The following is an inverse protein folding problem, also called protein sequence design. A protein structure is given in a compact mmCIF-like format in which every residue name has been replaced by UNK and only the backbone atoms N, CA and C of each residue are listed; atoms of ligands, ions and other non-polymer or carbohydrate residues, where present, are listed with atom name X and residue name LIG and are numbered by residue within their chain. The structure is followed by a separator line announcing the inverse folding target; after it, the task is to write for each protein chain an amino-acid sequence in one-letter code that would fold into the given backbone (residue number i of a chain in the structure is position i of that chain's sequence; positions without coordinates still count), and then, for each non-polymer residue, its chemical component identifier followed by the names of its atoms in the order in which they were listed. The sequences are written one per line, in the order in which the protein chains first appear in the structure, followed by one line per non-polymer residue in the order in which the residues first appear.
data_IF_274308733971
#
_entry.id   IF_274308733971
#
_cell.length_a   1.000
_cell.length_b   1.000
_cell.length_c   1.000
_cell.angle_alpha   90.00
_cell.angle_beta   90.00
_cell.angle_gamma   90.00
#
_symmetry.space_group_name_H-M   'P 1'
#
loop_
_entity.id
_entity.type
_entity.pdbx_description
1 polymer ?
#
# COMPACT_ATOMS: atom_id res chain seq x y z
N UNK A 1 -31.56 -52.76 -10.32
CA UNK A 1 -32.16 -52.63 -11.81
C UNK A 1 -33.39 -52.23 -10.89
N UNK A 2 -34.37 -51.16 -11.62
CA UNK A 2 -35.98 -50.39 -11.61
C UNK A 2 -36.89 -51.36 -12.34
N UNK A 3 -38.24 -51.11 -12.22
CA UNK A 3 -38.65 -50.23 -12.45
C UNK A 3 -39.47 -49.35 -12.50
N UNK A 4 -40.23 -48.27 -13.35
CA UNK A 4 -40.90 -46.80 -12.95
C UNK A 4 -42.49 -47.56 -12.85
N UNK A 5 -43.45 -46.35 -12.11
CA UNK A 5 -45.01 -46.40 -12.27
C UNK A 5 -45.40 -45.22 -13.04
N UNK A 6 -46.71 -45.29 -13.61
CA UNK A 6 -47.04 -44.96 -14.79
C UNK A 6 -47.88 -43.25 -14.41
N UNK A 7 -47.85 -42.67 -14.97
CA UNK A 7 -49.53 -41.54 -14.91
C UNK A 7 -50.96 -42.01 -15.05
N UNK A 8 -51.41 -41.08 -14.46
CA UNK A 8 -52.94 -40.82 -15.55
C UNK A 8 -54.24 -40.74 -14.13
N UNK A 9 -54.42 -39.73 -13.29
CA UNK A 9 -55.31 -38.56 -14.08
C UNK A 9 -56.95 -38.77 -14.17
N UNK A 10 -57.61 -37.78 -13.48
CA UNK A 10 -58.82 -37.69 -13.50
C UNK A 10 -59.69 -36.39 -13.34
N UNK A 11 -60.75 -35.83 -13.76
CA UNK A 11 -61.15 -34.40 -13.85
C UNK A 11 -62.74 -34.33 -14.52
N UNK A 12 -64.26 -34.17 -13.87
CA UNK A 12 -64.72 -33.22 -14.41
C UNK A 12 -65.31 -32.12 -13.59
N UNK A 13 -65.85 -31.02 -13.25
CA UNK A 13 -66.48 -30.29 -14.61
C UNK A 13 -67.53 -30.99 -14.24
N UNK A 14 -68.69 -29.73 -13.65
CA UNK A 14 -68.70 -28.13 -13.51
C UNK A 14 -70.17 -27.49 -13.28
N UNK A 15 -70.97 -26.36 -13.34
CA UNK A 15 -71.08 -25.26 -14.02
C UNK A 15 -71.94 -24.28 -13.10
N UNK A 16 -72.45 -23.18 -13.77
CA UNK A 16 -72.82 -22.11 -13.35
C UNK A 16 -73.02 -21.36 -11.61
N UNK A 17 -73.33 -19.87 -11.73
CA UNK A 17 -73.90 -18.80 -12.26
C UNK A 17 -74.09 -17.55 -11.28
N UNK A 18 -73.68 -16.55 -11.37
CA UNK A 18 -73.66 -15.86 -12.89
C UNK A 18 -73.60 -14.27 -12.12
N UNK A 19 -73.02 -13.14 -13.11
CA UNK A 19 -73.18 -11.63 -13.48
C UNK A 19 -72.97 -11.22 -11.88
N UNK A 20 -72.76 -9.40 -12.14
CA UNK A 20 -73.33 -8.33 -12.88
C UNK A 20 -71.97 -7.36 -12.87
N UNK A 21 -72.64 -6.47 -13.83
CA UNK A 21 -72.39 -5.01 -13.98
C UNK A 21 -72.15 -4.12 -12.94
N UNK A 22 -71.25 -2.93 -13.13
CA UNK A 22 -70.88 -1.88 -14.50
C UNK A 22 -69.70 -1.30 -14.14
N UNK A 23 -69.01 -0.68 -15.09
CA UNK A 23 -68.40 0.21 -16.13
C UNK A 23 -68.61 1.29 -16.34
N UNK A 24 -67.80 1.92 -17.09
CA UNK A 24 -66.49 2.57 -17.54
C UNK A 24 -65.91 3.53 -18.25
N UNK A 25 -65.03 3.81 -18.91
CA UNK A 25 -64.14 4.59 -19.69
C UNK A 25 -63.25 5.84 -18.57
N UNK A 26 -62.44 6.93 -19.45
CA UNK A 26 -61.75 6.60 -20.92
C UNK A 26 -59.90 7.05 -20.74
N UNK A 27 -59.56 6.70 -21.85
CA UNK A 27 -57.94 7.50 -22.19
C UNK A 27 -58.22 8.18 -23.60
N UNK A 28 -57.34 8.63 -23.62
CA UNK A 28 -55.71 8.88 -23.77
C UNK A 28 -55.07 9.68 -23.32
N UNK A 29 -53.76 10.38 -23.26
CA UNK A 29 -52.45 10.39 -23.99
C UNK A 29 -51.32 10.16 -23.79
N UNK A 30 -50.36 10.79 -25.07
CA UNK A 30 -48.97 10.51 -24.20
C UNK A 30 -48.27 11.96 -23.91
N UNK A 31 -46.97 11.87 -22.90
CA UNK A 31 -46.71 12.80 -22.89
C UNK A 31 -44.96 12.65 -21.91
N UNK A 32 -43.65 13.02 -22.56
CA UNK A 32 -42.46 13.01 -22.07
C UNK A 32 -41.95 12.48 -20.81
N UNK A 33 -40.39 11.87 -21.39
CA UNK A 33 -39.63 10.79 -20.37
C UNK A 33 -39.24 12.18 -18.92
N UNK A 34 -39.69 11.76 -17.76
CA UNK A 34 -39.21 12.46 -16.48
C UNK A 34 -37.71 12.07 -16.45
N UNK A 35 -36.78 12.27 -16.32
CA UNK A 35 -35.21 12.37 -15.51
C UNK A 35 -35.23 12.07 -13.69
N UNK A 36 -34.56 11.21 -13.60
CA UNK A 36 -34.42 11.36 -11.87
C UNK A 36 -34.01 12.31 -11.97
N UNK A 37 -34.63 13.12 -10.54
CA UNK A 37 -33.46 14.10 -10.12
C UNK A 37 -34.73 14.77 -8.22
N UNK A 38 -33.92 15.42 -7.61
CA UNK A 38 -34.57 16.22 -6.49
C UNK A 38 -35.30 16.95 -6.82
N UNK A 39 -36.28 17.77 -6.54
CA UNK A 39 -37.02 18.49 -6.72
C UNK A 39 -35.63 20.21 -6.03
N UNK A 40 -36.51 21.11 -7.09
CA UNK A 40 -35.56 22.29 -5.78
C UNK A 40 -36.15 23.06 -4.93
N UNK A 41 -35.59 23.44 -4.38
CA UNK A 41 -35.99 23.92 -2.86
C UNK A 41 -36.77 25.92 -3.37
N UNK A 42 -36.41 26.38 -4.18
CA UNK A 42 -37.38 27.70 -4.20
C UNK A 42 -38.02 27.60 -5.52
N UNK A 43 -39.03 28.44 -6.25
CA UNK A 43 -39.67 29.02 -6.86
C UNK A 43 -39.02 29.78 -8.40
N UNK A 44 -39.29 29.25 -8.91
CA UNK A 44 -38.68 30.56 -10.57
C UNK A 44 -38.79 31.72 -11.31
N UNK A 45 -39.01 32.72 -10.12
CA UNK A 45 -39.41 34.07 -10.41
C UNK A 45 -38.60 35.19 -9.14
N UNK A 46 -37.50 34.66 -8.51
CA UNK A 46 -36.76 35.33 -7.79
C UNK A 46 -34.97 35.21 -7.55
N UNK A 47 -34.48 36.35 -8.39
CA UNK A 47 -32.67 36.42 -8.01
C UNK A 47 -32.59 37.22 -8.04
N UNK A 48 -32.13 37.69 -6.59
CA UNK A 48 -31.46 38.51 -6.12
C UNK A 48 -29.96 39.09 -6.70
N UNK A 49 -29.51 40.09 -7.36
CA UNK A 49 -28.84 40.86 -7.84
C UNK A 49 -27.19 40.74 -6.97
N UNK A 50 -26.08 39.96 -6.86
CA UNK A 50 -25.32 40.50 -5.75
C UNK A 50 -24.59 41.77 -6.33
N UNK A 51 -23.89 42.57 -5.14
CA UNK A 51 -23.57 44.09 -5.22
C UNK A 51 -21.88 43.96 -5.90
N UNK A 52 -21.46 45.09 -6.79
CA UNK A 52 -20.64 44.86 -7.51
C UNK A 52 -19.36 44.99 -7.45
N UNK A 53 -18.75 44.18 -6.42
CA UNK A 53 -17.64 43.20 -6.16
C UNK A 53 -16.55 43.40 -7.53
N UNK A 54 -15.39 44.04 -7.35
CA UNK A 54 -14.45 43.58 -8.56
C UNK A 54 -13.78 41.86 -8.55
N UNK A 55 -14.02 41.62 -9.88
CA UNK A 55 -13.54 40.23 -10.37
C UNK A 55 -12.08 40.02 -10.36
N UNK A 56 -11.86 39.35 -9.42
CA UNK A 56 -10.64 38.67 -9.21
C UNK A 56 -10.20 37.37 -9.72
N UNK A 57 -9.57 37.82 -11.46
CA UNK A 57 -9.66 36.71 -12.07
C UNK A 57 -8.69 35.48 -11.42
N UNK A 58 -8.50 34.01 -12.13
CA UNK A 58 -7.59 33.00 -11.82
C UNK A 58 -6.53 33.46 -12.86
N UNK A 59 -5.45 33.64 -12.31
CA UNK A 59 -4.37 34.21 -12.71
C UNK A 59 -2.84 34.33 -11.57
N UNK A 60 -1.40 34.00 -12.42
CA UNK A 60 -0.43 34.42 -11.73
C UNK A 60 0.24 36.05 -12.06
N UNK A 61 0.31 37.03 -10.90
CA UNK A 61 0.91 38.06 -10.93
C UNK A 61 1.70 37.80 -12.47
N UNK A 62 1.46 38.95 -13.10
CA UNK A 62 2.68 39.25 -14.28
C UNK A 62 3.45 40.29 -13.64
N UNK A 63 4.90 39.93 -13.99
CA UNK A 63 6.20 40.95 -13.83
C UNK A 63 5.92 41.78 -14.17
N UNK A 64 5.88 42.95 -13.68
CA UNK A 64 5.98 44.61 -14.81
C UNK A 64 7.09 45.20 -15.23
N UNK A 65 7.22 45.60 -15.96
CA UNK A 65 9.12 45.88 -16.47
C UNK A 65 8.42 47.40 -16.43
N UNK A 66 9.28 48.14 -16.19
CA UNK A 66 9.68 49.79 -16.28
C UNK A 66 11.01 50.15 -16.54
N UNK A 67 11.14 51.70 -16.74
CA UNK A 67 12.90 52.19 -17.17
C UNK A 67 14.21 51.84 -17.86
N UNK A 68 13.83 51.40 -18.19
CA UNK A 68 15.76 51.46 -19.22
C UNK A 68 16.14 52.54 -18.89
N UNK A 69 17.52 52.80 -18.29
CA UNK A 69 18.47 54.14 -18.63
C UNK A 69 20.13 53.38 -19.18
N UNK A 70 20.80 54.18 -20.02
CA UNK A 70 21.28 53.71 -21.09
C UNK A 70 22.57 54.17 -21.64
N UNK A 71 23.64 53.26 -21.45
CA UNK A 71 24.94 53.45 -22.05
C UNK A 71 26.41 54.20 -21.04
N UNK A 72 27.69 54.45 -21.26
CA UNK A 72 28.90 53.54 -22.11
C UNK A 72 29.39 52.91 -21.20
N UNK A 73 30.39 52.17 -22.69
CA UNK A 73 30.98 51.38 -22.26
C UNK A 73 32.92 51.37 -22.78
N UNK A 74 33.68 50.90 -22.18
CA UNK A 74 35.11 50.95 -22.77
C UNK A 74 34.97 49.71 -23.26
N UNK A 75 36.80 49.55 -23.37
CA UNK A 75 37.37 48.49 -24.49
C UNK A 75 38.38 47.29 -23.42
N UNK A 76 38.30 46.31 -24.29
CA UNK A 76 39.54 45.36 -24.44
C UNK A 76 40.95 45.75 -24.47
N UNK A 77 41.78 44.95 -23.71
CA UNK A 77 41.98 43.35 -24.29
C UNK A 77 42.44 42.43 -22.91
N UNK A 78 43.27 41.40 -23.59
CA UNK A 78 43.66 39.81 -22.47
C UNK A 78 44.72 40.40 -21.00
N UNK A 79 44.40 39.71 -20.46
CA UNK A 79 45.02 38.42 -20.14
C UNK A 79 45.31 37.67 -18.90
N UNK A 80 44.97 36.73 -19.20
CA UNK A 80 46.02 35.73 -17.87
C UNK A 80 44.85 35.45 -16.21
N UNK A 81 45.75 34.61 -15.90
CA UNK A 81 45.65 33.62 -13.96
C UNK A 81 43.83 33.32 -13.46
N UNK A 82 43.95 31.96 -12.90
CA UNK A 82 42.84 31.81 -11.74
C UNK A 82 43.68 32.57 -10.26
N UNK A 83 42.87 32.82 -10.08
CA UNK A 83 42.24 31.81 -8.58
C UNK A 83 41.30 31.76 -7.88
N UNK A 84 40.47 31.10 -6.93
CA UNK A 84 39.70 30.50 -5.47
C UNK A 84 38.67 31.89 -5.10
N UNK A 85 37.52 31.78 -5.13
CA UNK A 85 37.10 30.09 -4.31
C UNK A 85 35.80 30.36 -3.09
N UNK A 86 35.12 29.78 -2.99
CA UNK A 86 34.81 29.27 -1.56
C UNK A 86 34.12 27.83 -1.13
N UNK A 87 33.66 27.28 0.03
CA UNK A 87 34.06 26.13 0.45
C UNK A 87 33.23 24.90 0.29
N UNK A 88 33.49 23.94 -0.05
CA UNK A 88 32.75 22.87 0.45
C UNK A 88 32.73 22.24 1.68
N UNK A 89 31.70 21.85 1.89
CA UNK A 89 31.17 21.36 3.33
C UNK A 89 31.57 20.04 3.21
N UNK A 90 31.73 19.42 4.07
CA UNK A 90 31.89 17.79 4.60
C UNK A 90 33.39 17.79 4.25
N UNK A 91 34.62 17.90 4.39
CA UNK A 91 35.59 16.40 4.26
C UNK A 91 35.51 15.27 4.66
N UNK A 92 35.99 14.56 4.11
CA UNK A 92 35.93 13.07 4.60
C UNK A 92 37.76 12.77 4.93
N UNK A 93 37.85 12.05 6.21
CA UNK A 93 39.34 11.34 6.46
C UNK A 93 39.52 10.48 5.81
N UNK A 94 40.40 10.47 5.05
CA UNK A 94 41.75 9.23 5.05
C UNK A 94 43.21 10.13 4.97
N UNK A 95 44.25 9.41 5.20
CA UNK A 95 44.70 8.48 6.14
C UNK A 95 45.76 7.83 6.23
N UNK A 96 46.94 8.12 7.37
CA UNK A 96 47.98 8.03 7.28
C UNK A 96 48.73 7.93 8.38
N UNK A 97 49.06 6.95 8.46
CA UNK A 97 50.05 6.22 10.12
C UNK A 97 50.57 7.36 11.10
N UNK A 98 50.35 7.08 12.25
CA UNK A 98 51.59 6.48 13.07
C UNK A 98 51.29 5.24 14.23
N UNK A 99 52.82 4.65 14.62
CA UNK A 99 52.91 3.35 15.23
C UNK A 99 53.33 3.16 16.55
N UNK A 100 52.37 3.10 17.78
CA UNK A 100 53.21 2.84 18.85
C UNK A 100 52.27 1.69 20.10
N UNK A 101 52.38 0.41 20.15
CA UNK A 101 52.46 -0.29 21.38
C UNK A 101 51.51 0.00 22.06
N UNK A 102 50.09 -1.69 22.17
CA UNK A 102 50.46 -1.78 23.25
C UNK A 102 49.85 -1.69 24.46
N UNK A 103 48.58 -1.93 25.11
CA UNK A 103 48.14 -2.52 26.14
C UNK A 103 46.52 -2.89 26.07
N UNK A 104 46.08 -4.26 26.91
CA UNK A 104 44.70 -4.48 27.08
C UNK A 104 43.55 -4.27 27.72
N UNK A 105 42.18 -4.67 27.56
CA UNK A 105 41.11 -5.08 28.35
C UNK A 105 40.27 -4.93 27.24
N UNK A 106 39.69 -6.07 26.71
CA UNK A 106 38.80 -7.48 27.49
C UNK A 106 37.63 -6.84 27.41
N UNK A 107 36.86 -8.06 26.45
CA UNK A 107 35.08 -8.49 25.73
C UNK A 107 34.21 -6.91 25.81
N UNK A 108 33.35 -7.17 25.18
CA UNK A 108 32.93 -8.28 24.43
C UNK A 108 32.99 -8.17 22.53
N UNK A 109 33.19 -8.85 21.47
CA UNK A 109 32.98 -8.68 20.46
C UNK A 109 32.75 -10.15 19.67
N UNK A 110 31.86 -10.85 19.47
CA UNK A 110 31.22 -11.92 18.53
C UNK A 110 30.30 -11.65 17.84
N UNK A 111 30.37 -12.38 16.47
CA UNK A 111 29.34 -12.24 15.39
C UNK A 111 28.60 -11.35 15.00
N UNK A 112 29.03 -10.57 14.23
CA UNK A 112 28.29 -10.20 13.12
C UNK A 112 28.99 -9.52 11.93
N UNK A 113 29.96 -9.75 11.24
CA UNK A 113 30.92 -9.19 10.41
C UNK A 113 30.90 -10.19 9.00
N UNK A 114 30.10 -11.19 8.62
CA UNK A 114 30.10 -12.12 7.49
C UNK A 114 28.65 -11.68 6.67
N UNK A 115 27.28 -11.21 8.01
CA UNK A 115 26.48 -11.08 6.98
C UNK A 115 26.17 -10.22 6.52
N UNK A 116 27.21 -9.41 6.63
CA UNK A 116 27.34 -7.63 5.61
C UNK A 116 27.38 -7.21 4.63
N UNK A 117 27.89 -7.76 3.78
CA UNK A 117 28.49 -7.94 2.14
C UNK A 117 27.10 -8.23 0.92
N UNK A 118 26.17 -8.99 1.47
CA UNK A 118 25.19 -9.59 0.89
C UNK A 118 23.86 -8.63 1.19
N UNK A 119 23.97 -7.55 1.51
CA UNK A 119 22.94 -6.63 2.26
C UNK A 119 23.47 -5.27 0.83
N UNK A 120 24.61 -4.76 0.78
CA UNK A 120 25.40 -3.41 0.63
C UNK A 120 24.34 -2.93 -0.74
N UNK A 121 24.19 -3.55 -1.73
CA UNK A 121 23.31 -3.30 -2.74
C UNK A 121 22.37 -3.46 -2.77
N UNK A 122 21.27 -4.11 -1.57
CA UNK A 122 20.04 -4.34 -2.10
C UNK A 122 18.62 -3.01 -1.35
N UNK A 123 17.65 -3.24 -2.23
CA UNK A 123 16.73 -2.32 -1.40
C UNK A 123 15.89 -2.95 -0.69
N UNK A 124 15.16 -2.21 0.12
CA UNK A 124 13.77 -3.10 1.14
C UNK A 124 12.47 -2.19 1.24
N UNK A 125 11.44 -2.83 1.08
CA UNK A 125 10.29 -2.69 1.30
C UNK A 125 8.78 -2.99 2.16
N UNK A 126 7.88 -2.85 2.35
CA UNK A 126 7.02 -2.81 2.89
C UNK A 126 5.47 -3.26 2.19
N UNK A 127 4.89 -4.26 2.04
CA UNK A 127 3.82 -3.97 0.90
C UNK A 127 2.90 -4.98 1.84
N UNK A 128 1.25 -4.09 1.97
CA UNK A 128 0.70 -4.49 2.39
C UNK A 128 -0.63 -5.28 1.43
N UNK A 129 -1.01 -5.83 2.32
CA UNK A 129 -2.39 -7.28 1.54
C UNK A 129 -3.18 -7.08 3.07
N UNK A 130 -4.73 -7.95 2.86
CA UNK A 130 -5.75 -8.02 3.45
C UNK A 130 -6.23 -9.30 3.64
N UNK A 131 -5.47 -9.81 4.95
CA UNK A 131 -5.92 -11.05 5.60
C UNK A 131 -7.13 -12.22 5.87
N UNK A 132 -7.96 -10.92 6.48
CA UNK A 132 -9.66 -10.89 6.50
C UNK A 132 -10.00 -10.95 5.17
N UNK A 133 -11.91 -12.03 4.94
CA UNK A 133 -12.41 -11.76 4.13
C UNK A 133 -12.89 -9.88 4.24
N UNK A 134 -12.69 -9.41 2.57
CA UNK A 134 -13.52 -8.52 2.26
C UNK A 134 -13.50 -8.26 0.97
N UNK A 135 -15.19 -8.19 0.46
CA UNK A 135 -15.13 -7.67 -0.61
C UNK A 135 -15.13 -6.41 -1.41
N UNK A 136 -14.57 -6.08 -2.72
CA UNK A 136 -14.55 -5.10 -3.84
C UNK A 136 -14.64 -5.47 -4.71
N UNK A 137 -15.73 -4.55 -5.28
CA UNK A 137 -16.78 -5.01 -5.86
C UNK A 137 -17.69 -6.37 -6.40
N UNK A 138 -17.88 -6.85 -5.40
CA UNK A 138 -18.20 -8.38 -5.42
C UNK A 138 -17.21 -9.82 -4.99
N UNK A 139 -15.67 -9.19 -5.40
CA UNK A 139 -14.91 -10.28 -5.32
C UNK A 139 -14.45 -10.10 -3.98
N UNK A 140 -13.98 -11.19 -3.54
CA UNK A 140 -12.60 -11.41 -2.19
C UNK A 140 -11.73 -11.08 -2.66
N UNK A 141 -11.11 -9.82 -1.70
CA UNK A 141 -9.87 -9.46 -2.11
C UNK A 141 -8.59 -9.89 -0.93
N UNK A 142 -8.88 -10.52 0.34
CA UNK A 142 -8.35 -11.78 0.84
C UNK A 142 -7.19 -12.55 0.16
N UNK A 143 -5.71 -12.14 0.92
CA UNK A 143 -4.48 -12.32 0.88
C UNK A 143 -3.87 -12.22 1.93
N UNK A 144 -3.16 -13.36 2.49
CA UNK A 144 -2.49 -13.79 3.60
C UNK A 144 -1.10 -14.24 3.26
N UNK A 145 -0.26 -13.88 4.25
CA UNK A 145 1.26 -14.23 4.00
C UNK A 145 1.48 -16.60 3.89
N UNK A 146 0.25 -16.64 4.72
CA UNK A 146 -0.01 -18.35 4.30
C UNK A 146 -0.88 -18.63 2.86
N UNK A 147 -1.29 -17.38 2.15
CA UNK A 147 -1.69 -18.12 0.73
C UNK A 147 -0.18 -17.58 0.28
N UNK A 148 0.33 -16.83 0.46
CA UNK A 148 1.57 -17.08 -0.45
C UNK A 148 2.40 -17.72 -0.55
N UNK A 149 2.55 -18.70 1.23
CA UNK A 149 3.16 -19.43 1.21
C UNK A 149 3.00 -20.81 0.73
N UNK A 150 1.58 -21.24 0.15
CA UNK A 150 0.81 -22.27 -0.41
C UNK A 150 0.76 -21.84 -2.03
N UNK A 151 1.69 -20.48 -2.50
CA UNK A 151 1.50 -20.35 -4.15
C UNK A 151 3.02 -21.24 -4.59
N UNK A 152 2.54 -21.95 -5.95
CA UNK A 152 3.32 -22.77 -6.50
C UNK A 152 4.27 -21.67 -7.49
N UNK A 153 3.92 -21.15 -7.70
CA UNK A 153 4.64 -19.98 -9.14
C UNK A 153 4.76 -18.81 -8.11
N UNK A 154 5.71 -17.41 -8.96
CA UNK A 154 5.65 -16.17 -8.52
C UNK A 154 4.27 -15.25 -8.01
N UNK A 155 4.18 -14.79 -7.40
CA UNK A 155 2.80 -14.20 -6.85
C UNK A 155 2.93 -12.74 -7.85
N UNK A 156 1.60 -12.58 -8.46
CA UNK A 156 1.63 -11.35 -8.82
C UNK A 156 1.17 -10.12 -7.92
N UNK A 157 1.44 -9.06 -7.48
CA UNK A 157 1.47 -8.50 -6.70
C UNK A 157 0.77 -7.18 -7.11
N UNK A 158 -0.81 -7.76 -7.65
CA UNK A 158 -1.85 -6.87 -8.20
C UNK A 158 -2.48 -5.79 -7.48
N UNK A 159 -3.70 -4.75 -8.02
CA UNK A 159 -4.25 -4.06 -7.37
C UNK A 159 -3.35 -2.86 -7.13
N UNK A 160 -2.52 -3.05 -7.61
CA UNK A 160 -2.46 -1.60 -7.07
C UNK A 160 -2.41 -0.20 -7.64
N UNK A 161 -3.50 0.63 -7.32
CA UNK A 161 -4.36 1.46 -8.01
C UNK A 161 -3.31 2.76 -7.50
N UNK A 162 -3.01 3.06 -6.66
CA UNK A 162 -1.72 4.50 -6.08
C UNK A 162 -0.68 4.58 -6.96
N UNK A 163 -0.30 5.75 -7.47
CA UNK A 163 0.50 6.08 -8.58
C UNK A 163 1.67 6.02 -7.57
N UNK A 164 1.55 6.59 -6.37
CA UNK A 164 2.97 6.38 -5.64
C UNK A 164 3.75 5.33 -5.67
N UNK A 165 2.88 4.12 -5.34
CA UNK A 165 2.51 2.88 -4.45
C UNK A 165 3.34 2.25 -6.00
N UNK A 166 2.66 2.11 -7.16
CA UNK A 166 3.51 2.20 -8.79
C UNK A 166 4.81 2.75 -9.09
N UNK A 167 4.98 3.84 -8.44
CA UNK A 167 6.53 4.15 -8.65
C UNK A 167 7.18 3.31 -7.45
N UNK A 168 6.94 2.99 -6.37
CA UNK A 168 7.99 2.05 -5.85
C UNK A 168 7.68 0.67 -6.56
N UNK A 169 6.87 0.14 -7.39
CA UNK A 169 6.85 -1.16 -8.01
C UNK A 169 7.95 -1.27 -9.22
N UNK A 170 8.21 -0.13 -9.93
CA UNK A 170 8.43 0.54 -10.89
C UNK A 170 10.44 0.76 -10.30
N UNK A 171 10.81 1.15 -9.47
CA UNK A 171 11.99 0.90 -8.13
C UNK A 171 12.59 -0.15 -8.06
N UNK A 172 11.53 -1.11 -7.59
CA UNK A 172 12.17 -2.51 -7.21
C UNK A 172 12.88 -3.26 -8.32
N UNK A 173 14.08 -4.06 -7.52
CA UNK A 173 14.19 -4.71 -9.17
C UNK A 173 14.45 -6.80 -7.92
N UNK A 174 15.24 -7.31 -9.13
CA UNK A 174 14.69 -8.96 -8.64
C UNK A 174 16.33 -9.12 -7.08
N UNK A 175 15.40 -9.49 -6.42
CA UNK A 175 16.52 -10.20 -5.21
C UNK A 175 16.50 -9.09 -4.48
N UNK A 176 15.75 -8.06 -4.55
CA UNK A 176 14.81 -6.82 -2.66
C UNK A 176 14.36 -7.53 -2.36
N UNK A 177 13.97 -7.61 -0.78
CA UNK A 177 13.19 -8.17 0.33
C UNK A 177 11.85 -6.79 0.60
N UNK A 178 10.76 -7.14 1.03
CA UNK A 178 9.68 -6.67 1.32
C UNK A 178 9.12 -7.64 2.70
N UNK A 179 8.89 -6.50 3.84
CA UNK A 179 7.78 -7.16 4.85
C UNK A 179 6.39 -7.17 4.00
N UNK A 180 6.18 -8.41 4.31
CA UNK A 180 4.34 -8.55 4.24
C UNK A 180 4.04 -8.57 5.42
N UNK A 181 2.96 -7.21 5.29
CA UNK A 181 1.90 -6.41 6.39
C UNK A 181 0.79 -6.45 6.40
N UNK A 182 0.28 -7.49 6.70
CA UNK A 182 -1.49 -7.65 7.23
C UNK A 182 -2.07 -6.26 7.31
N UNK A 183 -2.65 -5.71 6.38
CA UNK A 183 -3.66 -4.34 7.09
C UNK A 183 -5.29 -4.88 6.76
N UNK A 184 -5.82 -3.57 7.07
CA UNK A 184 -7.47 -3.71 7.23
C UNK A 184 -7.99 -5.38 8.23
N UNK A 185 -7.06 -5.10 9.13
CA UNK A 185 -7.72 -6.69 9.40
C UNK A 185 -7.83 -6.08 11.21
N UNK A 186 -8.49 -7.25 12.11
CA UNK A 186 -8.11 -6.74 13.63
C UNK A 186 -7.03 -6.04 14.35
N UNK A 187 -6.17 -7.21 14.19
CA UNK A 187 -4.69 -6.97 14.56
C UNK A 187 -3.56 -6.41 12.95
N UNK A 188 -3.23 -5.56 12.82
CA UNK A 188 -2.17 -4.86 11.34
C UNK A 188 -1.00 -4.80 12.35
N UNK A 189 0.15 -5.80 11.24
CA UNK A 189 1.59 -5.73 11.36
C UNK A 189 1.83 -6.11 10.01
N UNK A 190 3.27 -6.44 10.59
CA UNK A 190 4.69 -6.91 9.68
C UNK A 190 4.69 -8.73 10.01
N UNK A 191 4.01 -9.45 9.21
CA UNK A 191 4.22 -10.81 9.70
C UNK A 191 5.12 -11.44 9.06
N UNK A 192 5.82 -11.54 8.26
CA UNK A 192 7.27 -12.03 7.57
C UNK A 192 7.51 -11.38 6.31
N UNK A 193 8.25 -11.66 5.89
CA UNK A 193 8.90 -11.92 4.57
C UNK A 193 9.15 -12.50 3.09
N UNK A 194 9.27 -11.83 2.09
CA UNK A 194 8.74 -12.06 0.72
C UNK A 194 10.06 -11.50 -0.41
N UNK A 195 10.38 -12.21 -1.23
CA UNK A 195 11.05 -11.76 -2.27
C UNK A 195 10.90 -10.89 -3.39
N UNK A 196 11.38 -10.21 -4.14
CA UNK A 196 10.93 -9.36 -5.46
C UNK A 196 11.84 -10.65 -6.09
N UNK A 197 10.68 -11.25 -7.13
CA UNK A 197 11.51 -12.44 -7.99
C UNK A 197 11.16 -11.70 -9.53
N UNK A 198 10.49 -11.14 -9.86
CA UNK A 198 10.52 -10.94 -11.29
C UNK A 198 10.20 -8.80 -11.28
N UNK A 199 10.87 -8.54 -12.13
CA UNK A 199 10.67 -6.89 -11.86
C UNK A 199 9.35 -6.39 -12.65
N UNK A 200 9.36 -5.39 -12.57
CA UNK A 200 7.61 -4.78 -13.15
C UNK A 200 7.29 -4.82 -14.43
N UNK A 201 5.86 -5.44 -14.58
CA UNK A 201 5.33 -5.94 -15.70
C UNK A 201 4.18 -5.15 -15.73
N UNK A 202 3.16 -4.95 -16.53
CA UNK A 202 1.92 -4.74 -16.87
C UNK A 202 1.28 -5.51 -16.04
N UNK A 203 -0.42 -4.78 -15.05
CA UNK A 203 -1.04 -5.42 -14.31
C UNK A 203 -2.42 -5.71 -15.28
N UNK A 204 -2.43 -7.64 -15.38
CA UNK A 204 -3.48 -7.71 -16.21
C UNK A 204 -4.94 -8.13 -15.60
N UNK A 205 -4.42 -7.59 -14.34
CA UNK A 205 -6.01 -7.48 -13.78
C UNK A 205 -6.84 -5.73 -14.02
N UNK A 206 -5.84 -4.55 -14.25
CA UNK A 206 -6.46 -3.07 -15.06
C UNK A 206 -7.18 -3.16 -16.32
N UNK A 207 -7.22 -4.70 -17.17
CA UNK A 207 -7.68 -4.75 -18.30
C UNK A 207 -9.52 -5.53 -18.52
N UNK A 208 -9.50 -6.58 -17.30
CA UNK A 208 -10.42 -7.62 -17.23
C UNK A 208 -11.79 -6.56 -16.21
N UNK A 209 -12.58 -6.54 -17.22
CA UNK A 209 -13.65 -5.71 -16.23
C UNK A 209 -14.78 -6.30 -15.39
N UNK A 210 -14.00 -7.80 -15.15
CA UNK A 210 -14.78 -8.54 -14.29
C UNK A 210 -14.07 -8.26 -13.03
N UNK A 211 -12.54 -7.82 -12.60
CA UNK A 211 -11.49 -8.10 -11.98
C UNK A 211 -11.92 -6.48 -11.15
N UNK A 212 -11.94 -6.41 -9.56
CA UNK A 212 -12.19 -5.71 -8.46
C UNK A 212 -11.39 -4.34 -8.96
N UNK A 213 -10.31 -4.60 -9.35
CA UNK A 213 -9.19 -3.26 -9.89
C UNK A 213 -9.52 -3.25 -11.65
N UNK A 214 -10.30 -3.41 -12.29
CA UNK A 214 -10.57 -2.53 -13.58
C UNK A 214 -10.61 -1.33 -13.85
N UNK A 215 -9.26 -1.11 -14.60
CA UNK A 215 -9.41 0.51 -14.82
C UNK A 215 -9.81 0.76 -16.56
N UNK A 216 -10.75 1.33 -16.86
CA UNK A 216 -11.41 1.78 -18.08
C UNK A 216 -10.51 2.54 -18.96
N UNK A 217 -9.46 3.51 -18.09
CA UNK A 217 -8.74 3.75 -19.01
C UNK A 217 -7.32 3.09 -19.11
N UNK A 218 -7.23 1.87 -18.39
CA UNK A 218 -5.87 1.62 -18.80
C UNK A 218 -6.01 0.42 -19.88
N UNK A 219 -5.16 0.51 -21.30
CA UNK A 219 -5.16 -0.95 -22.29
C UNK A 219 -3.69 -1.41 -22.29
N UNK A 220 -3.56 -2.29 -23.44
CA UNK A 220 -2.41 -3.22 -23.34
C UNK A 220 -1.47 -2.55 -23.67
N UNK A 221 -1.73 -1.39 -24.58
CA UNK A 221 -0.78 -0.79 -25.34
C UNK A 221 -0.89 0.53 -25.19
N UNK A 222 -1.74 1.10 -24.07
CA UNK A 222 -1.10 2.27 -22.88
C UNK A 222 -1.16 1.65 -21.18
N UNK A 223 -0.28 0.51 -21.16
CA UNK A 223 -0.59 0.03 -19.31
C UNK A 223 -0.63 1.01 -18.68
N UNK A 224 -2.02 1.78 -17.52
CA UNK A 224 -1.64 2.45 -16.59
C UNK A 224 -1.10 1.99 -15.20
N UNK A 225 -1.14 0.57 -15.38
CA UNK A 225 -0.98 -0.13 -13.70
C UNK A 225 0.43 -1.19 -13.38
N UNK A 226 1.06 -1.24 -13.18
CA UNK A 226 2.17 -3.06 -13.27
C UNK A 226 1.69 -3.52 -11.98
N UNK A 227 2.42 -4.66 -11.85
CA UNK A 227 2.91 -5.76 -10.73
C UNK A 227 4.43 -5.75 -10.83
N UNK A 228 4.61 -6.46 -9.49
CA UNK A 228 6.00 -7.43 -9.64
C UNK A 228 5.45 -8.69 -8.75
N UNK A 229 6.38 -9.35 -8.80
CA UNK A 229 6.07 -10.85 -8.89
C UNK A 229 7.12 -11.28 -7.72
N UNK A 230 6.92 -12.29 -6.83
CA UNK A 230 6.83 -12.14 -5.60
C UNK A 230 7.07 -13.27 -5.15
N UNK A 231 7.84 -14.25 -3.97
CA UNK A 231 7.84 -15.62 -3.48
C UNK A 231 8.36 -15.15 -1.73
N UNK A 232 7.04 -16.16 -0.81
CA UNK A 232 7.66 -16.51 0.32
C UNK A 232 9.07 -16.60 0.05
N UNK A 233 9.40 -16.34 1.56
CA UNK A 233 11.07 -16.36 2.51
C UNK A 233 11.16 -16.94 3.75
N UNK A 234 10.15 -16.04 4.53
CA UNK A 234 10.47 -16.53 5.97
C UNK A 234 8.62 -15.57 6.22
N UNK A 235 7.96 -16.61 7.19
CA UNK A 235 7.26 -16.25 8.47
C UNK A 235 7.38 -15.81 9.61
N UNK A 236 7.50 -14.67 10.61
CA UNK A 236 7.61 -14.54 11.76
C UNK A 236 6.87 -15.38 12.89
N UNK A 237 7.27 -16.14 13.66
CA UNK A 237 6.39 -16.84 15.09
C UNK A 237 5.97 -15.98 15.65
N UNK A 238 6.29 -14.75 15.67
CA UNK A 238 5.34 -13.49 16.55
C UNK A 238 5.19 -12.55 15.76
N UNK A 239 4.04 -12.01 15.57
CA UNK A 239 4.15 -10.67 14.47
C UNK A 239 4.36 -9.54 15.23
N UNK A 240 5.33 -8.41 14.16
CA UNK A 240 5.47 -6.78 14.82
C UNK A 240 4.31 -6.64 14.78
N UNK A 241 3.38 -5.83 15.55
CA UNK A 241 1.70 -5.44 15.49
C UNK A 241 2.11 -3.77 14.98
N UNK A 242 1.21 -3.19 14.37
CA UNK A 242 1.02 -1.54 14.35
C UNK A 242 1.38 -0.92 15.25
N UNK A 243 1.50 -1.45 17.02
CA UNK A 243 1.65 -0.78 18.15
C UNK A 243 3.11 -1.29 18.52
N UNK A 244 3.87 -2.01 18.08
CA UNK A 244 4.99 -2.24 18.19
C UNK A 244 5.86 -1.51 17.18
N UNK A 245 5.44 -1.15 16.10
CA UNK A 245 6.02 -0.25 14.90
C UNK A 245 6.08 1.19 15.83
N UNK A 246 4.54 1.77 15.83
CA UNK A 246 4.19 2.78 16.57
C UNK A 246 5.07 3.32 17.70
N UNK A 247 5.54 2.31 18.85
CA UNK A 247 6.26 2.54 19.74
C UNK A 247 7.77 2.84 19.52
N UNK A 248 7.92 2.93 18.66
CA UNK A 248 9.45 3.02 17.92
C UNK A 248 9.58 4.36 16.99
N UNK A 249 8.08 4.74 16.93
CA UNK A 249 7.58 5.98 15.43
C UNK A 249 7.87 7.78 15.86
N UNK A 250 8.72 8.04 17.03
CA UNK A 250 9.19 9.08 17.57
C UNK A 250 10.24 9.95 17.70
N UNK A 251 10.20 11.40 17.15
CA UNK A 251 11.91 11.52 17.32
C UNK A 251 12.97 11.59 17.97
N UNK A 252 14.30 11.31 17.04
CA UNK A 252 15.36 10.24 17.26
C UNK A 252 15.37 8.86 17.62
N UNK A 253 13.96 7.80 17.57
CA UNK A 253 13.72 6.65 17.64
C UNK A 253 13.93 5.71 15.83
N UNK A 254 14.51 4.79 15.86
CA UNK A 254 15.06 4.03 14.39
C UNK A 254 13.81 3.95 13.28
N UNK A 255 12.48 4.31 13.89
CA UNK A 255 11.23 4.12 12.97
C UNK A 255 10.55 5.52 12.62
N UNK A 256 11.58 6.56 13.18
CA UNK A 256 11.14 8.24 12.73
C UNK A 256 10.69 8.75 11.42
N UNK A 257 11.41 7.90 10.13
CA UNK A 257 11.24 8.27 8.82
C UNK A 257 10.42 7.19 8.27
N UNK A 258 9.57 6.13 9.05
CA UNK A 258 9.15 4.84 8.33
C UNK A 258 8.33 5.35 7.33
N UNK A 259 7.97 5.18 5.90
CA UNK A 259 7.13 5.89 5.19
C UNK A 259 5.90 5.25 5.46
N UNK A 260 5.56 4.06 5.60
CA UNK A 260 4.38 3.43 5.57
C UNK A 260 3.59 3.86 7.19
N UNK A 261 4.11 4.51 7.79
CA UNK A 261 3.54 5.35 9.30
C UNK A 261 3.42 6.76 8.76
N UNK A 262 4.61 7.06 8.27
CA UNK A 262 3.79 8.83 7.65
C UNK A 262 3.06 8.89 6.20
N UNK A 263 2.73 7.91 5.89
CA UNK A 263 1.72 7.68 4.93
C UNK A 263 0.63 6.66 4.87
N UNK A 264 -0.22 6.25 5.12
CA UNK A 264 -0.82 5.29 6.21
C UNK A 264 -1.77 4.95 5.09
N UNK A 265 -2.40 5.47 3.80
CA UNK A 265 -3.45 5.20 3.00
C UNK A 265 -1.99 4.63 1.74
N UNK A 266 -0.47 4.81 2.03
CA UNK A 266 0.18 4.05 0.80
C UNK A 266 0.26 2.60 0.85
N UNK A 267 0.37 1.65 0.01
CA UNK A 267 -0.07 0.23 0.15
C UNK A 267 1.69 -0.30 -0.05
N UNK A 268 2.60 0.30 -0.79
CA UNK A 268 3.50 -0.32 -1.33
C UNK A 268 4.50 1.39 -0.63
N UNK A 269 5.57 0.51 0.67
CA UNK A 269 6.54 2.21 1.02
C UNK A 269 7.72 1.19 0.54
N UNK A 270 8.75 1.88 0.76
CA UNK A 270 10.63 2.09 0.68
C UNK A 270 10.38 1.95 2.32
N UNK A 271 11.51 0.88 2.68
CA UNK A 271 12.39 0.87 3.88
C UNK A 271 13.97 0.98 4.03
N UNK A 272 14.51 1.81 5.12
CA UNK A 272 15.85 1.73 4.92
C UNK A 272 16.74 0.53 5.32
N UNK A 273 18.00 0.70 5.21
CA UNK A 273 18.99 -0.59 5.61
C UNK A 273 18.78 -0.57 7.08
N UNK A 274 18.59 0.41 7.83
CA UNK A 274 18.68 0.71 9.12
C UNK A 274 17.14 0.32 9.25
N UNK A 275 16.02 0.61 9.21
CA UNK A 275 14.28 0.44 9.62
C UNK A 275 14.33 -1.26 9.33
N UNK A 276 15.15 -1.91 8.56
CA UNK A 276 15.61 -3.39 7.85
C UNK A 276 15.77 -3.98 9.14
N UNK A 277 17.03 -3.95 9.40
CA UNK A 277 17.92 -3.96 10.18
C UNK A 277 17.33 -4.39 12.08
N UNK A 278 16.64 -3.17 12.34
CA UNK A 278 15.68 -2.92 13.22
C UNK A 278 14.62 -3.51 13.49
N UNK A 279 13.67 -3.62 12.40
CA UNK A 279 12.77 -4.92 12.42
C UNK A 279 13.03 -6.21 12.24
N UNK A 280 13.64 -6.54 11.77
CA UNK A 280 14.81 -7.66 11.75
C UNK A 280 14.98 -8.00 13.58
N UNK A 281 15.68 -7.47 13.85
CA UNK A 281 16.18 -7.44 15.22
C UNK A 281 14.96 -7.51 16.26
N UNK A 282 13.99 -6.82 16.09
CA UNK A 282 12.40 -6.63 16.82
C UNK A 282 11.49 -8.06 16.52
N UNK A 283 11.87 -8.99 15.06
CA UNK A 283 11.54 -10.00 15.28
C UNK A 283 12.40 -10.87 16.02
N UNK A 284 13.47 -11.09 16.12
CA UNK A 284 14.19 -12.12 16.97
C UNK A 284 14.11 -11.51 18.29
N UNK A 285 13.75 -10.45 18.60
CA UNK A 285 13.67 -9.88 20.31
C UNK A 285 12.42 -10.48 20.56
N UNK A 286 11.17 -10.80 19.53
CA UNK A 286 9.69 -11.18 20.04
C UNK A 286 10.09 -12.56 20.17
N UNK A 287 10.39 -13.50 19.70
CA UNK A 287 10.62 -14.54 19.42
C UNK A 287 11.27 -15.04 20.56
N UNK A 288 12.41 -14.77 20.57
CA UNK A 288 13.08 -15.27 22.24
C UNK A 288 12.07 -14.67 23.27
N UNK A 289 11.36 -13.58 23.13
CA UNK A 289 10.76 -13.48 24.56
C UNK A 289 9.12 -13.84 24.81
N UNK A 290 8.85 -14.42 23.43
CA UNK A 290 7.87 -15.90 23.51
C UNK A 290 7.66 -16.92 24.03
N UNK A 291 9.34 -17.46 23.46
CA UNK A 291 9.79 -18.86 23.79
C UNK A 291 10.06 -18.85 25.57
N UNK A 292 11.07 -18.02 26.39
CA UNK A 292 10.54 -17.56 27.71
C UNK A 292 9.14 -17.70 28.11
N UNK A 293 7.76 -17.43 27.99
CA UNK A 293 6.76 -17.43 28.60
C UNK A 293 6.56 -18.57 28.29
N UNK A 294 6.39 -19.40 27.03
CA UNK A 294 6.06 -20.67 27.05
C UNK A 294 7.05 -21.93 28.14
N UNK A 295 7.94 -21.61 28.43
CA UNK A 295 9.08 -22.49 29.10
C UNK A 295 8.43 -22.71 30.88
N UNK A 296 8.09 -21.63 31.21
CA UNK A 296 7.30 -20.69 32.88
C UNK A 296 5.68 -21.39 32.96
N UNK A 297 5.27 -22.47 32.12
CA UNK A 297 3.77 -22.39 32.64
C UNK A 297 4.29 -24.65 32.96
N UNK A 298 4.91 -25.15 32.58
CA UNK A 298 4.08 -26.48 32.82
C UNK A 298 5.11 -26.87 34.43
N UNK A 299 5.50 -26.34 35.20
CA UNK A 299 6.28 -26.73 36.36
C UNK A 299 5.27 -26.51 37.65
N UNK A 300 4.10 -26.17 37.56
CA UNK A 300 2.75 -25.62 38.61
C UNK A 300 1.90 -26.90 38.51
N UNK A 301 1.34 -27.98 37.78
CA UNK A 301 0.74 -29.08 38.28
C UNK A 301 0.94 -30.29 38.55
N UNK A 302 2.13 -30.37 39.75
CA UNK A 302 2.37 -31.73 40.14
C UNK A 302 2.61 -31.95 41.30
N UNK A 303 1.88 -31.03 42.10
CA UNK A 303 1.92 -31.43 43.75
C UNK A 303 0.69 -31.65 44.25
N UNK A 304 -0.91 -31.99 43.64
CA UNK A 304 -1.46 -32.77 43.98
C UNK A 304 -2.22 -33.68 43.95
N UNK A 305 -1.62 -34.78 44.31
CA UNK A 305 -1.94 -36.31 43.98
C UNK A 305 -1.26 -37.36 45.03
N UNK A 306 -1.96 -36.86 46.48
CA UNK A 306 -1.01 -38.13 47.73
C UNK A 306 -1.16 -37.66 48.95
N UNK A 307 -3.14 -37.31 49.08
CA UNK A 307 -3.46 -37.46 49.91
C UNK A 307 -5.07 -38.25 49.75
N UNK A 308 -5.36 -39.41 49.71
CA UNK A 308 -6.72 -39.86 49.96
C UNK A 308 -6.57 -41.70 50.39
#
# INVERSE_FOLDING_TARGET
MPPKKRKTSDSPEDDRNDLTANQTTAAPPTGEKRKRGRPRKYPESATPKPPPGPKRGRGRPRKEESAKVTVPKPTTPKEGKRPVGRPRKYPLPNGADQRATKSTSVEDKEDSEDEDEDDEGRSYWLMKAEPESRLEKGVDVKFSIDDLCAAQEPEPWDGIRNASARRHLRDMKKGDLAFFYHSNCKVPGIVGIMEIVQEHSPDESAFDPSNPYYDEKSTKEDPKWDVVHVEFRQKFPIMITLNDLKAQFAPGKPLENMQTLKQTRLSVSSVTRAQWKFIMRLAKEKEGAGLRQSTSGDDEESEESSEQ
#
